data_IF_188713198678
#
_entry.id   IF_188713198678
#
_cell.length_a   1.000
_cell.length_b   1.000
_cell.length_c   1.000
_cell.angle_alpha   90.00
_cell.angle_beta   90.00
_cell.angle_gamma   90.00
#
_symmetry.space_group_name_H-M   'P 1'
#
loop_
_entity.id
_entity.type
_entity.pdbx_description
1 polymer ?
#
# COMPACT_ATOMS: atom_id res chain seq x y z
N UNK A 1 -2.91 34.59 14.10
CA UNK A 1 -2.16 34.20 14.37
C UNK A 1 -1.66 32.40 14.55
N UNK A 2 -1.80 32.42 15.83
CA UNK A 2 -1.29 30.98 15.83
C UNK A 2 -2.78 29.93 15.33
N UNK A 3 -3.98 30.71 15.18
CA UNK A 3 -5.19 29.97 14.61
C UNK A 3 -4.46 29.42 13.58
N UNK A 4 -3.76 30.56 12.52
CA UNK A 4 -3.57 30.46 11.11
C UNK A 4 -2.97 29.23 11.01
N UNK A 5 -1.58 29.28 12.12
CA UNK A 5 -0.79 28.57 11.98
C UNK A 5 -1.24 27.18 12.33
N UNK A 6 -2.11 27.25 13.25
CA UNK A 6 -2.88 25.63 13.76
C UNK A 6 -3.25 25.12 12.50
N UNK A 7 -3.95 26.17 11.75
CA UNK A 7 -4.92 25.38 10.10
C UNK A 7 -4.01 25.37 9.28
N UNK A 8 -2.87 26.26 9.24
CA UNK A 8 -2.01 25.39 8.39
C UNK A 8 -2.00 24.06 8.63
N UNK A 9 -1.54 23.80 10.04
CA UNK A 9 -0.85 22.50 9.85
C UNK A 9 -1.93 21.40 9.72
N UNK A 10 -3.11 21.74 9.97
CA UNK A 10 -4.20 20.74 9.46
C UNK A 10 -4.03 20.78 7.96
N UNK A 11 -3.96 21.67 7.34
CA UNK A 11 -4.61 21.55 6.08
C UNK A 11 -2.57 20.57 5.48
N UNK A 12 -1.77 21.01 5.74
CA UNK A 12 -0.80 20.46 5.58
C UNK A 12 -0.72 19.03 6.28
N UNK A 13 -1.30 18.43 7.13
CA UNK A 13 -1.17 17.06 7.65
C UNK A 13 -2.23 16.25 6.22
N UNK A 14 -3.57 17.08 5.83
CA UNK A 14 -4.27 16.54 4.83
C UNK A 14 -3.70 16.59 3.58
N UNK A 15 -2.64 17.34 3.32
CA UNK A 15 -2.23 17.54 2.04
C UNK A 15 -0.53 16.04 2.11
N UNK A 16 -0.44 16.02 3.81
CA UNK A 16 1.25 15.16 3.61
C UNK A 16 0.21 13.68 3.10
N UNK A 17 -1.03 13.78 3.37
CA UNK A 17 -1.83 11.98 3.70
C UNK A 17 -1.74 12.07 1.88
N UNK A 18 -2.21 12.96 0.95
CA UNK A 18 -2.32 12.98 0.09
C UNK A 18 -0.73 12.97 -1.09
N UNK A 19 -0.09 13.12 0.17
CA UNK A 19 1.32 13.08 -0.87
C UNK A 19 1.96 12.21 -0.38
N UNK A 20 2.01 10.99 0.08
CA UNK A 20 2.25 9.84 0.19
C UNK A 20 1.92 8.59 -0.75
N UNK A 21 1.20 9.49 -1.68
CA UNK A 21 0.65 8.75 -2.45
C UNK A 21 2.07 8.83 -3.65
N UNK A 22 3.02 10.23 -3.93
CA UNK A 22 3.22 10.53 -4.90
C UNK A 22 4.92 10.67 -4.49
N UNK A 23 5.34 9.77 -3.14
CA UNK A 23 6.55 8.99 -2.18
C UNK A 23 6.90 8.05 -3.82
N UNK A 24 8.05 8.77 -3.84
CA UNK A 24 8.50 7.29 -4.56
C UNK A 24 9.49 6.30 -4.03
N UNK A 25 9.18 5.54 -4.06
CA UNK A 25 9.68 4.10 -3.18
C UNK A 25 11.65 3.82 -4.07
N UNK A 26 11.73 3.52 -2.87
CA UNK A 26 13.23 2.51 -3.32
C UNK A 26 14.03 3.45 -3.18
N UNK A 27 14.96 3.57 -4.22
CA UNK A 27 16.30 4.31 -4.21
C UNK A 27 16.26 5.53 -4.24
N UNK A 28 14.65 6.49 -3.35
CA UNK A 28 15.10 8.06 -3.11
C UNK A 28 16.10 8.39 -2.27
N UNK A 29 17.01 7.92 -1.81
CA UNK A 29 18.34 8.25 -1.07
C UNK A 29 19.05 8.42 -2.00
N UNK A 30 18.97 7.70 -2.86
CA UNK A 30 20.50 8.07 -3.74
C UNK A 30 20.68 9.50 -3.86
N UNK A 31 20.22 9.27 -4.36
CA UNK A 31 20.19 10.36 -4.67
C UNK A 31 20.91 11.19 -5.76
N UNK A 32 20.35 11.78 -5.27
CA UNK A 32 21.21 12.58 -5.77
C UNK A 32 22.23 12.47 -7.07
N UNK A 33 22.48 12.65 -6.78
CA UNK A 33 23.64 12.18 -7.74
C UNK A 33 22.98 11.73 -8.53
N UNK A 34 23.01 11.60 -8.54
CA UNK A 34 22.49 11.45 -9.18
C UNK A 34 21.77 11.98 -10.32
N UNK A 35 21.66 12.74 -10.46
CA UNK A 35 21.03 13.62 -11.48
C UNK A 35 21.08 12.31 -13.02
N UNK A 36 22.54 11.96 -13.14
CA UNK A 36 22.69 11.27 -13.75
C UNK A 36 21.84 10.21 -14.36
N UNK A 37 21.67 9.70 -12.75
CA UNK A 37 20.92 8.44 -12.83
C UNK A 37 19.82 8.35 -13.89
N UNK A 38 19.05 9.48 -13.51
CA UNK A 38 18.25 9.25 -14.33
C UNK A 38 17.82 9.13 -15.34
N UNK A 39 18.46 9.15 -15.80
CA UNK A 39 18.29 8.09 -16.87
C UNK A 39 18.24 6.94 -17.11
N UNK A 40 18.57 6.58 -16.00
CA UNK A 40 18.79 5.29 -15.86
C UNK A 40 17.80 4.53 -15.43
N UNK A 41 17.09 5.54 -14.69
CA UNK A 41 16.62 5.21 -13.77
C UNK A 41 15.19 4.31 -14.48
N UNK A 42 14.59 4.38 -15.34
CA UNK A 42 13.93 4.00 -15.58
C UNK A 42 13.49 2.32 -15.60
N UNK A 43 12.80 2.61 -13.80
CA UNK A 43 11.79 1.57 -13.19
C UNK A 43 10.92 0.50 -14.65
N UNK A 44 11.26 -0.33 -14.44
CA UNK A 44 10.05 -1.53 -15.39
C UNK A 44 8.72 -1.15 -15.24
N UNK A 45 7.73 -1.00 -16.29
CA UNK A 45 6.49 -0.99 -16.03
C UNK A 45 6.28 -1.83 -15.64
N UNK A 46 4.61 -1.77 -14.50
CA UNK A 46 4.19 -2.28 -14.23
C UNK A 46 3.66 -3.26 -15.43
N UNK A 47 2.84 -4.76 -14.66
CA UNK A 47 2.85 -6.19 -15.46
C UNK A 47 1.02 -6.02 -15.19
N UNK A 48 0.15 -6.34 -16.18
CA UNK A 48 -1.48 -6.33 -16.02
C UNK A 48 -1.16 -8.18 -16.21
N UNK A 49 -1.19 -8.86 -15.03
CA UNK A 49 -1.46 -10.18 -14.85
C UNK A 49 -1.80 -10.63 -13.65
N UNK A 50 -3.09 -11.18 -13.49
CA UNK A 50 -3.92 -11.46 -12.58
C UNK A 50 -3.90 -12.93 -12.35
N UNK A 51 -3.11 -13.49 -12.72
CA UNK A 51 -3.16 -15.04 -12.10
C UNK A 51 -1.59 -15.62 -11.68
N UNK A 52 -1.24 -14.47 -10.99
CA UNK A 52 0.17 -14.21 -10.24
C UNK A 52 -0.25 -14.68 -8.68
N UNK A 53 1.14 -15.05 -7.97
CA UNK A 53 0.65 -14.18 -6.31
C UNK A 53 0.90 -12.79 -6.44
N UNK A 54 -0.41 -12.70 -5.18
CA UNK A 54 -0.63 -11.19 -4.88
C UNK A 54 -0.70 -10.82 -3.58
N UNK A 55 -0.41 -9.84 -3.41
CA UNK A 55 -0.14 -8.89 -2.37
C UNK A 55 -1.80 -7.93 -1.67
N UNK A 56 -1.36 -7.94 -0.15
CA UNK A 56 -2.75 -7.23 0.04
C UNK A 56 -2.39 -6.14 0.70
N UNK A 57 -1.92 -4.82 0.54
CA UNK A 57 -1.20 -3.95 1.51
C UNK A 57 -1.70 -2.71 1.75
N UNK A 58 -2.04 -2.50 3.02
CA UNK A 58 -2.67 -1.55 3.62
C UNK A 58 -1.49 -0.30 4.03
N UNK A 59 -1.94 0.49 3.20
CA UNK A 59 -1.13 1.51 3.31
C UNK A 59 -1.76 2.53 4.14
N UNK A 60 -0.48 3.85 5.17
CA UNK A 60 -0.87 4.58 5.56
C UNK A 60 0.44 5.07 5.85
N UNK A 61 0.31 6.41 6.65
CA UNK A 61 1.45 7.62 6.94
C UNK A 61 2.32 6.90 7.54
N UNK A 62 3.97 7.10 7.93
CA UNK A 62 4.49 6.33 9.37
C UNK A 62 3.94 7.11 10.24
N UNK A 63 3.82 6.18 11.34
CA UNK A 63 3.39 7.07 12.35
C UNK A 63 2.04 7.69 12.50
N UNK A 64 1.34 7.47 11.49
CA UNK A 64 -0.06 8.02 11.82
C UNK A 64 -1.10 6.52 12.12
N UNK A 65 -0.82 5.85 12.29
CA UNK A 65 -1.94 4.90 12.86
C UNK A 65 -1.01 3.90 13.85
N UNK A 66 -2.04 3.21 14.51
CA UNK A 66 -1.16 2.32 15.73
C UNK A 66 -0.90 0.77 14.67
N UNK A 67 -0.18 0.69 14.19
CA UNK A 67 0.94 -0.28 13.07
C UNK A 67 0.61 -1.66 13.73
N UNK A 68 0.98 -1.56 15.60
CA UNK A 68 0.78 -2.83 15.98
C UNK A 68 -0.58 -3.46 16.49
N UNK A 69 -1.43 -2.92 16.52
CA UNK A 69 -2.75 -3.15 17.00
C UNK A 69 -3.61 -3.26 15.42
N UNK A 70 -3.20 -3.14 14.31
CA UNK A 70 -4.00 -3.43 12.91
C UNK A 70 -3.04 -4.38 12.81
N UNK A 71 -1.61 -4.51 12.77
CA UNK A 71 -1.66 -6.36 12.80
C UNK A 71 -2.08 -7.23 13.37
N UNK A 72 -1.87 -7.03 14.79
CA UNK A 72 -2.69 -8.06 15.82
C UNK A 72 -4.00 -8.35 15.28
N UNK A 73 -4.93 -7.10 14.66
CA UNK A 73 -6.34 -7.24 14.34
C UNK A 73 -6.42 -8.30 13.03
N UNK A 74 -5.33 -7.86 12.36
CA UNK A 74 -5.23 -8.78 11.03
C UNK A 74 -4.81 -10.32 11.06
N UNK A 75 -3.98 -10.22 11.82
CA UNK A 75 -3.36 -11.90 12.38
C UNK A 75 -4.67 -12.36 13.03
N UNK A 76 -5.72 -12.00 13.86
CA UNK A 76 -6.46 -12.46 14.79
C UNK A 76 -7.24 -12.95 13.84
N UNK A 77 -7.79 -12.45 12.68
CA UNK A 77 -8.68 -12.32 11.68
C UNK A 77 -8.53 -13.53 11.34
N UNK A 78 -7.25 -13.45 10.73
CA UNK A 78 -6.81 -14.42 9.76
C UNK A 78 -6.88 -15.84 10.55
N UNK A 79 -6.39 -16.08 11.82
CA UNK A 79 -6.04 -16.85 12.39
C UNK A 79 -7.65 -17.95 12.60
N UNK A 80 -8.54 -16.85 13.21
CA UNK A 80 -9.73 -17.65 13.15
C UNK A 80 -10.76 -17.85 11.54
N UNK A 81 -10.35 -17.45 10.53
CA UNK A 81 -10.91 -17.53 9.40
C UNK A 81 -10.33 -18.20 8.80
N UNK A 82 -8.97 -18.34 8.77
CA UNK A 82 -8.66 -19.28 7.36
C UNK A 82 -7.21 -20.89 7.75
N UNK A 83 -7.90 -21.61 8.67
CA UNK A 83 -7.05 -22.38 8.92
C UNK A 83 -5.98 -23.04 8.46
N UNK A 84 -6.42 -22.92 7.28
CA UNK A 84 -5.37 -23.69 6.24
C UNK A 84 -4.56 -22.95 5.60
N UNK A 85 -4.79 -21.87 5.64
CA UNK A 85 -4.03 -21.00 4.81
C UNK A 85 -3.00 -20.48 5.87
N UNK A 86 -1.85 -19.99 5.54
CA UNK A 86 -0.99 -19.11 5.95
C UNK A 86 -0.76 -17.92 5.91
N UNK A 87 -1.28 -16.33 6.07
CA UNK A 87 -0.76 -15.78 5.32
C UNK A 87 0.35 -15.12 6.38
N UNK A 88 1.25 -14.37 5.70
CA UNK A 88 2.05 -13.72 6.30
C UNK A 88 2.13 -12.43 6.24
N UNK A 89 2.40 -11.86 7.65
CA UNK A 89 2.42 -10.29 7.68
C UNK A 89 3.22 -9.37 7.47
N UNK A 90 3.74 -8.67 6.98
CA UNK A 90 5.05 -7.96 7.07
C UNK A 90 4.70 -6.66 7.36
N UNK A 91 5.44 -5.51 8.70
CA UNK A 91 5.23 -3.90 8.31
C UNK A 91 6.79 -3.95 7.35
N UNK A 92 6.59 -2.71 6.69
CA UNK A 92 7.54 -2.05 5.89
C UNK A 92 6.88 -0.63 6.25
N UNK A 93 8.46 -0.05 5.90
CA UNK A 93 8.75 1.57 6.26
C UNK A 93 9.73 2.09 4.99
N UNK A 94 9.14 3.28 4.56
CA UNK A 94 9.46 3.90 3.43
C UNK A 94 9.79 5.22 4.05
N UNK A 95 10.13 5.82 5.04
CA UNK A 95 10.38 7.00 5.13
C UNK A 95 8.98 7.57 5.65
N UNK A 96 8.52 8.12 4.91
CA UNK A 96 7.01 8.71 5.19
C UNK A 96 5.68 7.93 5.05
N UNK A 97 5.85 6.74 4.59
CA UNK A 97 5.27 5.97 4.03
C UNK A 97 5.04 4.63 4.31
N UNK A 98 3.98 4.03 4.89
CA UNK A 98 4.36 3.21 5.68
C UNK A 98 3.19 1.67 5.21
N UNK A 99 3.22 0.54 5.69
CA UNK A 99 2.44 -0.43 5.12
C UNK A 99 2.37 -1.49 5.58
N UNK A 100 1.47 -2.21 5.42
CA UNK A 100 1.26 -3.83 6.50
C UNK A 100 0.90 -4.84 5.02
N UNK A 101 1.94 -5.76 4.88
CA UNK A 101 1.69 -6.41 4.21
C UNK A 101 1.28 -7.81 4.17
N UNK A 102 0.03 -8.22 3.56
CA UNK A 102 -0.46 -9.83 3.59
C UNK A 102 -0.21 -10.70 2.43
N UNK A 103 0.79 -11.63 2.66
CA UNK A 103 0.88 -12.50 1.71
C UNK A 103 0.44 -13.70 1.68
N UNK A 104 1.30 -14.22 0.49
CA UNK A 104 0.16 -15.60 0.76
C UNK A 104 -0.80 -15.73 -0.57
N UNK A 105 -1.66 -14.99 -1.26
CA UNK A 105 -2.58 -15.02 -2.15
C UNK A 105 -1.98 -15.85 -3.14
N UNK A 106 -2.53 -16.73 -4.11
CA UNK A 106 -2.06 -17.30 -5.27
C UNK A 106 -2.69 -16.42 -6.50
N UNK A 107 -3.38 -15.89 -6.43
CA UNK A 107 -4.02 -14.71 -7.60
C UNK A 107 -5.06 -13.80 -7.43
N UNK A 108 -5.70 -12.99 -8.05
CA UNK A 108 -6.10 -11.49 -7.75
C UNK A 108 -7.25 -12.11 -7.39
N UNK A 109 -7.98 -13.27 -7.65
CA UNK A 109 -9.22 -13.33 -7.53
C UNK A 109 -9.12 -14.25 -5.94
N UNK A 110 -8.34 -14.65 -5.60
CA UNK A 110 -8.50 -15.07 -3.86
C UNK A 110 -8.23 -13.85 -2.82
N UNK A 111 -7.37 -12.88 -3.60
CA UNK A 111 -7.04 -11.86 -2.58
C UNK A 111 -8.21 -11.20 -2.88
N UNK A 112 -9.18 -11.00 -3.38
CA UNK A 112 -10.10 -10.23 -3.92
C UNK A 112 -11.94 -10.94 -2.57
N UNK A 113 -11.61 -11.84 -2.45
CA UNK A 113 -12.66 -12.75 -1.89
C UNK A 113 -11.92 -11.88 -0.04
N UNK A 114 -10.84 -12.36 0.00
CA UNK A 114 -10.01 -12.11 1.72
C UNK A 114 -10.51 -10.33 1.27
N UNK A 115 -10.27 -9.69 0.59
CA UNK A 115 -10.55 -8.31 1.01
C UNK A 115 -12.20 -8.45 0.83
N UNK A 116 -13.10 -8.52 0.45
CA UNK A 116 -14.40 -8.49 0.93
C UNK A 116 -14.47 -9.06 2.44
N UNK A 117 -14.04 -10.46 2.89
CA UNK A 117 -14.22 -10.48 3.92
C UNK A 117 -14.27 -9.81 4.50
N UNK A 118 -12.74 -9.11 5.03
CA UNK A 118 -12.05 -8.21 5.48
C UNK A 118 -12.86 -7.18 5.93
N UNK A 119 -13.66 -6.51 4.67
CA UNK A 119 -14.20 -5.57 4.76
C UNK A 119 -15.86 -5.47 5.43
N UNK A 120 -15.96 -6.44 5.15
CA UNK A 120 -17.84 -7.35 6.04
C UNK A 120 -18.14 -6.97 7.42
N UNK A 121 -19.40 -6.58 7.66
CA UNK A 121 -19.24 -6.21 9.62
C UNK A 121 -18.79 -6.71 10.45
N UNK A 122 -18.12 -8.10 10.13
CA UNK A 122 -17.48 -8.77 10.85
C UNK A 122 -16.08 -9.37 10.74
N UNK A 123 -15.82 -8.10 9.80
CA UNK A 123 -14.48 -8.13 9.80
C UNK A 123 -13.25 -7.24 10.10
N UNK A 124 -12.61 -6.45 10.07
CA UNK A 124 -11.57 -5.98 10.46
C UNK A 124 -11.96 -4.42 10.06
N UNK A 125 -12.10 -3.69 10.55
CA UNK A 125 -12.72 -2.23 10.46
C UNK A 125 -11.31 -1.52 10.33
N UNK A 126 -11.13 -0.82 9.26
CA UNK A 126 -9.43 -0.08 8.29
C UNK A 126 -9.72 1.09 9.45
N UNK A 127 -8.34 1.61 10.16
CA UNK A 127 -8.25 2.89 10.79
C UNK A 127 -8.40 4.28 9.35
N UNK A 128 -9.08 5.24 10.21
CA UNK A 128 -8.67 6.14 9.26
C UNK A 128 -7.16 6.67 8.84
N UNK A 129 -6.98 6.66 7.61
CA UNK A 129 -5.92 6.56 7.26
C UNK A 129 -4.92 5.60 6.60
N UNK A 130 -5.63 4.72 6.61
CA UNK A 130 -5.34 3.73 5.77
C UNK A 130 -5.67 3.34 4.55
N UNK A 131 -5.37 2.85 3.45
CA UNK A 131 -5.80 2.69 2.25
C UNK A 131 -5.35 1.07 1.62
N UNK A 132 -6.42 0.30 1.50
CA UNK A 132 -6.10 -1.21 0.92
C UNK A 132 -5.70 -1.23 -0.33
N UNK A 133 -4.79 -1.94 -0.90
CA UNK A 133 -4.23 -1.83 -1.72
C UNK A 133 -3.95 -3.29 -2.57
N UNK A 134 -4.45 -3.36 -3.52
CA UNK A 134 -4.13 -5.18 -4.34
C UNK A 134 -3.39 -4.94 -5.24
N UNK A 135 -2.29 -5.87 -4.39
CA UNK A 135 -1.25 -5.58 -5.77
C UNK A 135 -0.26 -7.32 -6.19
N UNK A 136 0.11 -7.56 -7.31
CA UNK A 136 1.01 -8.77 -7.65
C UNK A 136 2.08 -8.70 -6.94
N UNK A 137 2.67 -9.68 -6.74
CA UNK A 137 4.20 -9.44 -6.25
C UNK A 137 5.25 -8.75 -6.96
N UNK A 138 4.66 -9.60 -8.31
CA UNK A 138 6.16 -9.35 -8.93
C UNK A 138 5.81 -7.47 -9.29
N UNK A 139 4.26 -6.58 -9.27
CA UNK A 139 4.41 -5.45 -9.28
C UNK A 139 5.08 -4.69 -8.19
N UNK A 140 4.47 -5.06 -6.67
CA UNK A 140 5.19 -4.60 -5.71
C UNK A 140 6.75 -4.53 -5.62
N UNK A 141 7.30 -5.50 -5.74
CA UNK A 141 8.64 -5.57 -6.13
C UNK A 141 8.79 -4.34 -7.04
N UNK A 142 8.17 -3.98 -8.14
CA UNK A 142 8.60 -3.10 -9.39
C UNK A 142 8.27 -1.88 -8.70
N UNK A 143 7.22 -1.69 -7.52
CA UNK A 143 7.14 -0.58 -7.13
C UNK A 143 8.40 -0.04 -6.09
N UNK A 144 8.36 -0.87 -5.19
CA UNK A 144 9.32 -0.43 -4.29
C UNK A 144 11.11 -0.49 -4.95
N UNK A 145 10.63 -0.68 -5.80
CA UNK A 145 11.97 -0.37 -6.87
C UNK A 145 12.48 1.04 -7.15
N UNK A 146 11.26 1.59 -7.42
CA UNK A 146 11.58 2.67 -7.44
C UNK A 146 10.32 3.78 -8.56
N UNK A 147 8.36 2.90 -8.05
CA UNK A 147 7.61 3.85 -8.48
C UNK A 147 6.88 4.99 -7.18
N UNK A 148 5.91 4.99 -7.44
CA UNK A 148 5.00 5.60 -6.55
C UNK A 148 3.67 5.07 -6.61
N UNK A 149 3.23 4.72 -5.55
CA UNK A 149 1.20 5.06 -5.74
C UNK A 149 0.72 5.44 -6.75
N UNK A 150 0.74 6.52 -7.28
CA UNK A 150 0.22 7.15 -7.45
C UNK A 150 0.24 6.45 -8.93
N UNK A 151 1.22 6.08 -9.54
CA UNK A 151 1.81 5.64 -10.58
C UNK A 151 1.22 4.24 -11.06
N UNK A 152 0.86 3.88 -9.50
CA UNK A 152 0.63 2.43 -9.64
C UNK A 152 -1.33 2.27 -9.76
N UNK A 153 -1.40 3.76 -9.55
CA UNK A 153 -2.87 3.82 -9.27
C UNK A 153 -3.50 4.16 -10.61
N UNK A 154 -2.51 4.49 -11.42
CA UNK A 154 -2.79 5.39 -12.63
C UNK A 154 -2.88 4.06 -13.67
N UNK A 155 -1.40 3.36 -13.53
CA UNK A 155 -1.89 2.11 -14.18
C UNK A 155 -2.94 0.94 -14.16
N UNK A 156 -3.44 0.91 -12.81
CA UNK A 156 -4.69 0.02 -12.75
C UNK A 156 -5.51 0.75 -13.02
N UNK A 157 -6.20 2.39 -13.30
CA UNK A 157 -7.25 2.72 -13.60
C UNK A 157 -6.70 2.51 -15.77
N UNK A 158 -6.00 2.51 -15.94
CA UNK A 158 -5.74 2.44 -17.71
C UNK A 158 -5.88 1.35 -17.88
N UNK A 159 -5.32 0.55 -17.24
CA UNK A 159 -5.71 -1.50 -17.69
C UNK A 159 -7.01 -1.68 -17.02
N UNK A 160 -7.59 -0.58 -16.20
CA UNK A 160 -9.42 -1.25 -16.23
C UNK A 160 -9.28 -2.46 -14.88
N UNK A 161 -8.21 -2.13 -14.00
CA UNK A 161 -8.08 -3.06 -12.89
C UNK A 161 -9.49 -3.22 -11.97
N UNK A 162 -10.21 -4.03 -11.39
CA UNK A 162 -11.44 -3.62 -10.56
C UNK A 162 -10.56 -3.24 -8.78
N UNK A 163 -9.83 -2.56 -8.54
CA UNK A 163 -9.41 -3.01 -7.14
C UNK A 163 -10.22 -1.82 -6.65
N UNK A 164 -11.31 -0.78 -6.89
CA UNK A 164 -11.34 -0.27 -6.12
C UNK A 164 -13.15 0.07 -5.94
N UNK A 165 -13.64 -1.22 -6.68
CA UNK A 165 -14.83 -1.17 -6.91
C UNK A 165 -15.33 -1.41 -5.78
N UNK A 166 -15.89 -1.58 -5.18
CA UNK A 166 -16.06 -1.53 -3.66
C UNK A 166 -17.04 -0.99 -3.53
#
# INVERSE_FOLDING_TARGET
>A
MLKGVAQGREVVAGAARNDIWRVRLGGGDEPLETGISDTTQEVAPFVSDLDVPHLFVLVYPTGGINANLLLFNIAKYNFAHFIIRDFDLEIMSFNEISMLVVKGFYNFDELTQYRRMLSAPDGVPMPDGVRPVMISEQNFKLLVEGHTFEEYFRFVEDNQLLQYEE
#
